data_IF_663284216387
#
_entry.id   IF_663284216387
#
_cell.length_a   1.000
_cell.length_b   1.000
_cell.length_c   1.000
_cell.angle_alpha   90.00
_cell.angle_beta   90.00
_cell.angle_gamma   90.00
#
_symmetry.space_group_name_H-M   'P 1'
#
loop_
_entity.id
_entity.type
_entity.pdbx_description
1 polymer ?
#
# COMPACT_ATOMS: atom_id res chain seq x y z
N UNK A 1 -17.64 12.34 12.68
CA UNK A 1 -17.34 12.07 11.56
C UNK A 1 -19.02 12.46 11.06
N UNK A 2 -19.26 12.96 10.24
CA UNK A 2 -20.59 13.19 9.55
C UNK A 2 -21.12 12.61 8.23
N UNK A 3 -19.86 12.11 7.68
CA UNK A 3 -20.02 11.80 6.99
C UNK A 3 -20.13 10.05 6.68
N UNK A 4 -21.07 9.49 6.07
CA UNK A 4 -21.22 7.93 5.35
C UNK A 4 -21.18 7.79 4.07
N UNK A 5 -20.46 7.04 3.30
CA UNK A 5 -20.58 6.35 1.97
C UNK A 5 -20.15 4.80 2.00
N UNK A 6 -20.74 4.20 0.88
CA UNK A 6 -20.69 2.76 0.99
C UNK A 6 -21.08 2.55 -1.22
N UNK A 7 -19.87 1.55 -0.78
CA UNK A 7 -19.80 1.57 -2.46
C UNK A 7 -19.18 0.15 -2.55
N UNK A 8 -19.97 -0.88 -3.84
CA UNK A 8 -20.01 -2.21 -4.13
C UNK A 8 -19.68 -2.30 -5.71
N UNK A 9 -18.34 -2.87 -6.04
CA UNK A 9 -18.72 -3.32 -7.66
C UNK A 9 -18.44 -4.77 -7.81
N UNK A 10 -18.80 -4.90 -8.76
CA UNK A 10 -19.06 -6.40 -9.28
C UNK A 10 -17.66 -6.72 -9.90
N UNK A 11 -17.58 -7.95 -9.98
CA UNK A 11 -16.08 -8.30 -11.29
C UNK A 11 -16.60 -8.33 -12.92
N UNK A 12 -17.93 -8.04 -12.90
CA UNK A 12 -18.15 -8.21 -14.37
C UNK A 12 -18.89 -6.48 -14.25
N UNK A 13 -18.56 -5.76 -13.44
CA UNK A 13 -18.44 -4.20 -13.60
C UNK A 13 -19.04 -3.42 -12.89
N UNK A 14 -20.47 -4.29 -12.44
CA UNK A 14 -21.72 -3.50 -12.02
C UNK A 14 -21.60 -2.45 -10.44
N UNK A 15 -22.15 -1.74 -10.66
CA UNK A 15 -21.46 -0.56 -9.30
C UNK A 15 -22.93 -0.54 -8.70
N UNK A 16 -23.02 -0.27 -7.77
CA UNK A 16 -23.91 0.76 -6.68
C UNK A 16 -23.34 1.46 -5.55
N UNK A 17 -23.25 2.53 -5.30
CA UNK A 17 -23.00 3.71 -4.46
C UNK A 17 -23.87 4.06 -3.73
N UNK A 18 -23.87 4.42 -2.32
CA UNK A 18 -25.22 4.91 -1.28
C UNK A 18 -24.20 6.18 -0.39
N UNK A 19 -24.96 7.27 -0.11
CA UNK A 19 -24.49 8.39 0.80
C UNK A 19 -23.29 9.00 0.30
N UNK A 20 -22.36 9.47 1.11
CA UNK A 20 -21.14 10.23 0.52
C UNK A 20 -19.93 9.50 -0.42
N UNK A 21 -20.17 8.53 -1.02
CA UNK A 21 -19.33 7.58 -1.84
C UNK A 21 -18.60 8.06 -2.78
N UNK A 22 -18.68 9.73 -3.14
CA UNK A 22 -17.53 10.40 -3.90
C UNK A 22 -17.25 11.29 -3.37
N UNK A 23 -17.36 11.42 -1.99
CA UNK A 23 -16.29 12.38 -0.77
C UNK A 23 -15.19 11.72 -0.98
N UNK A 24 -14.11 12.53 -1.38
CA UNK A 24 -12.55 12.09 -0.95
C UNK A 24 -12.00 11.90 -0.02
N UNK A 25 -11.49 10.81 0.40
CA UNK A 25 -10.83 10.91 1.75
C UNK A 25 -9.42 10.22 1.77
N UNK A 26 -8.17 10.26 2.86
CA UNK A 26 -7.10 10.08 2.84
C UNK A 26 -7.06 8.17 2.72
N UNK A 27 -6.67 7.45 2.29
CA UNK A 27 -6.16 6.15 1.91
C UNK A 27 -5.50 5.21 3.02
N UNK A 28 -4.83 6.70 3.81
CA UNK A 28 -3.98 5.40 4.94
C UNK A 28 -3.06 4.18 4.82
N UNK A 29 -3.39 3.77 5.96
CA UNK A 29 -2.83 2.16 5.78
C UNK A 29 -4.12 0.96 4.57
N UNK A 30 -4.81 1.55 4.23
CA UNK A 30 -4.94 0.89 2.69
C UNK A 30 -4.01 0.85 1.46
N UNK A 31 -3.57 1.74 1.82
CA UNK A 31 -1.94 1.81 0.74
C UNK A 31 -1.19 0.42 1.15
N UNK A 32 -1.03 0.29 2.09
CA UNK A 32 -0.31 -1.52 2.01
C UNK A 32 -0.35 -2.43 1.33
N UNK A 33 -1.41 -3.06 1.12
CA UNK A 33 -1.47 -4.13 0.36
C UNK A 33 -1.51 -3.72 -1.27
N UNK A 34 -1.95 -2.63 -1.73
CA UNK A 34 -1.49 -1.93 -3.39
C UNK A 34 0.40 -1.89 -3.08
N UNK A 35 0.86 -1.25 -1.98
CA UNK A 35 2.61 -0.68 -2.30
C UNK A 35 3.45 -2.58 -2.04
N UNK A 36 2.72 -3.29 -1.75
CA UNK A 36 3.03 -4.89 -1.88
C UNK A 36 2.87 -5.28 -2.82
N UNK A 37 1.91 -5.11 -3.36
CA UNK A 37 1.56 -6.00 -4.63
C UNK A 37 2.54 -5.31 -5.60
N UNK A 38 2.95 -3.94 -5.83
CA UNK A 38 3.49 -2.70 -6.94
C UNK A 38 5.04 -3.61 -6.50
N UNK A 39 5.47 -3.58 -5.57
CA UNK A 39 7.04 -4.60 -4.90
C UNK A 39 6.85 -6.01 -5.27
N UNK A 40 6.06 -6.28 -5.38
CA UNK A 40 6.10 -7.80 -6.14
C UNK A 40 6.25 -7.85 -7.12
N UNK A 41 5.29 -7.52 -8.33
CA UNK A 41 5.82 -6.84 -9.81
C UNK A 41 6.58 -6.79 -10.19
N UNK A 42 7.52 -5.84 -9.49
CA UNK A 42 9.28 -5.42 -9.95
C UNK A 42 9.90 -5.99 -9.31
N UNK A 43 9.97 -6.94 -8.39
CA UNK A 43 10.83 -7.70 -7.78
C UNK A 43 10.77 -8.92 -7.35
N UNK A 44 9.89 -9.56 -7.43
CA UNK A 44 9.44 -10.75 -7.31
C UNK A 44 9.59 -11.06 -5.89
N UNK A 45 8.46 -12.39 -5.50
CA UNK A 45 8.28 -13.03 -4.18
C UNK A 45 9.91 -13.11 -3.70
N UNK A 46 10.83 -14.11 -4.20
CA UNK A 46 12.07 -14.41 -3.93
C UNK A 46 12.74 -13.31 -3.07
N UNK A 47 12.61 -12.02 -3.72
CA UNK A 47 13.34 -10.62 -3.40
C UNK A 47 12.64 -9.61 -2.27
N UNK A 48 11.12 -9.69 -2.28
CA UNK A 48 10.41 -8.82 -1.41
C UNK A 48 11.04 -9.98 -0.53
N UNK A 49 10.68 -11.13 0.16
CA UNK A 49 11.01 -11.81 0.89
C UNK A 49 12.07 -12.37 1.69
N UNK A 50 12.98 -11.13 1.08
CA UNK A 50 14.46 -11.57 1.84
C UNK A 50 14.30 -10.23 2.44
N UNK A 51 13.20 -8.87 2.73
CA UNK A 51 13.14 -8.14 4.05
C UNK A 51 12.09 -7.44 4.59
N UNK A 52 11.34 -8.72 4.38
CA UNK A 52 10.20 -9.01 5.50
C UNK A 52 9.42 -10.51 5.06
N UNK A 53 8.80 -10.80 5.94
CA UNK A 53 7.89 -11.86 6.64
C UNK A 53 6.60 -12.06 5.89
N UNK A 54 5.85 -13.26 6.36
CA UNK A 54 4.45 -13.46 6.28
C UNK A 54 3.31 -14.05 7.15
N UNK A 55 4.12 -13.75 8.30
CA UNK A 55 3.37 -14.05 9.53
C UNK A 55 2.50 -12.89 10.16
N UNK A 56 1.96 -13.27 10.60
CA UNK A 56 1.15 -12.34 11.90
C UNK A 56 1.86 -12.01 12.75
N UNK A 57 1.93 -10.46 13.35
CA UNK A 57 3.19 -10.22 14.04
C UNK A 57 2.24 -10.68 15.81
N UNK A 58 1.13 -10.81 15.77
CA UNK A 58 0.68 -11.08 17.06
C UNK A 58 0.69 -9.70 18.22
N UNK A 59 1.05 -8.67 17.56
CA UNK A 59 1.33 -7.31 18.39
C UNK A 59 0.66 -6.38 17.08
N UNK A 60 -0.14 -5.03 18.18
CA UNK A 60 -0.45 -4.11 17.06
C UNK A 60 0.29 -3.50 15.84
N UNK A 61 -0.21 -2.96 14.87
CA UNK A 61 -0.21 -2.72 13.24
C UNK A 61 1.41 -1.80 13.96
N UNK A 62 1.51 -1.07 14.94
CA UNK A 62 2.40 0.18 14.66
C UNK A 62 3.22 -0.18 15.90
N UNK A 63 3.57 -1.19 16.86
CA UNK A 63 3.95 -1.98 17.16
C UNK A 63 5.87 -1.51 17.34
N UNK A 64 6.54 -1.55 18.00
CA UNK A 64 8.25 -1.64 17.87
C UNK A 64 8.59 -3.09 17.67
N UNK A 65 7.79 -3.99 16.84
CA UNK A 65 8.29 -4.96 17.18
C UNK A 65 8.73 -5.76 14.96
N UNK A 66 9.95 -6.34 15.44
CA UNK A 66 10.21 -7.10 14.33
C UNK A 66 10.41 -8.74 14.66
N UNK A 67 10.41 -9.41 13.41
CA UNK A 67 10.83 -10.92 13.69
C UNK A 67 12.07 -11.43 14.17
N UNK A 68 12.53 -12.77 14.24
CA UNK A 68 13.25 -12.95 15.32
C UNK A 68 15.04 -12.95 13.58
N UNK A 69 14.93 -12.54 12.35
CA UNK A 69 15.65 -11.77 11.91
C UNK A 69 15.98 -10.67 11.91
N UNK A 70 15.35 -9.71 12.32
CA UNK A 70 15.24 -8.08 12.40
C UNK A 70 14.40 -7.90 11.03
N UNK A 71 13.29 -8.42 10.73
CA UNK A 71 12.79 -8.41 9.56
C UNK A 71 11.31 -7.79 9.53
N UNK A 72 10.46 -6.83 9.24
CA UNK A 72 8.94 -6.83 9.42
C UNK A 72 8.28 -8.01 9.34
N UNK A 73 7.82 -8.28 10.57
CA UNK A 73 7.00 -10.03 10.60
C UNK A 73 5.77 -9.71 9.03
N UNK A 74 5.27 -8.99 8.34
CA UNK A 74 3.88 -9.03 7.17
C UNK A 74 4.15 -7.62 6.22
N UNK A 75 3.58 -7.09 5.22
CA UNK A 75 3.87 -6.35 4.60
C UNK A 75 2.27 -5.05 5.13
N UNK A 76 1.25 -6.09 5.99
CA UNK A 76 0.23 -4.88 6.25
C UNK A 76 0.10 -4.53 7.82
N UNK A 77 1.62 -4.64 8.37
CA UNK A 77 2.13 -4.05 9.76
C UNK A 77 2.37 -2.36 9.03
N UNK A 78 2.75 -1.47 9.49
CA UNK A 78 3.64 -0.33 9.41
C UNK A 78 5.04 -0.30 9.32
N UNK A 79 6.12 -1.03 9.61
CA UNK A 79 7.77 -1.63 9.21
C UNK A 79 7.37 -2.42 7.61
N UNK A 80 6.50 -3.15 7.50
CA UNK A 80 6.11 -3.91 6.43
C UNK A 80 5.97 -2.74 5.00
N UNK A 81 4.86 -2.03 5.36
CA UNK A 81 4.40 -0.78 4.92
C UNK A 81 5.73 0.32 4.03
N UNK A 82 6.42 0.38 5.42
CA UNK A 82 7.90 1.22 5.15
C UNK A 82 8.45 0.60 3.97
N UNK A 83 8.64 -1.00 4.52
CA UNK A 83 9.90 -1.86 3.48
C UNK A 83 9.35 -1.61 2.02
N UNK A 84 7.67 -2.06 1.90
CA UNK A 84 7.13 -2.02 0.63
C UNK A 84 7.22 -1.38 -0.14
N UNK A 85 7.53 0.42 0.28
CA UNK A 85 7.90 0.69 0.00
C UNK A 85 9.31 1.03 -0.66
N UNK A 86 10.53 1.07 0.21
CA UNK A 86 11.64 0.76 0.16
C UNK A 86 12.36 -0.21 -0.83
N UNK A 87 10.98 -1.08 -2.02
CA UNK A 87 11.44 -1.45 -2.81
C UNK A 87 10.86 -1.06 -3.79
N UNK A 88 9.59 -0.34 -4.05
CA UNK A 88 8.79 0.26 -4.86
C UNK A 88 10.11 0.93 -6.23
N UNK A 89 10.71 0.83 -7.14
CA UNK A 89 11.29 1.25 -8.24
C UNK A 89 12.38 1.73 -7.50
N UNK A 90 13.24 1.07 -6.95
CA UNK A 90 14.75 1.47 -6.17
C UNK A 90 15.34 2.30 -7.42
N UNK A 91 16.45 3.47 -6.50
CA UNK A 91 17.14 3.90 -7.31
C UNK A 91 16.76 4.64 -8.22
N UNK A 92 15.28 5.18 -8.49
CA UNK A 92 14.55 5.92 -9.10
C UNK A 92 14.70 7.69 -8.37
N UNK A 93 13.84 8.69 -8.50
CA UNK A 93 13.29 9.99 -8.12
C UNK A 93 12.31 9.81 -7.31
N UNK A 94 12.39 10.06 -6.26
CA UNK A 94 11.28 9.97 -5.68
C UNK A 94 9.96 10.73 -6.40
N UNK A 95 9.77 11.45 -6.75
CA UNK A 95 9.00 12.03 -7.78
C UNK A 95 8.39 10.97 -8.31
N UNK A 96 9.31 10.19 -9.77
CA UNK A 96 9.29 9.45 -10.35
C UNK A 96 8.20 8.09 -9.89
N UNK A 97 8.93 7.88 -8.66
CA UNK A 97 8.28 6.72 -8.22
C UNK A 97 6.69 6.70 -7.70
N UNK A 98 6.73 7.92 -7.16
CA UNK A 98 5.11 8.47 -6.59
C UNK A 98 4.50 8.78 -7.73
N UNK A 99 4.95 9.02 -8.83
CA UNK A 99 3.82 8.98 -9.92
C UNK A 99 3.49 7.62 -10.83
N UNK A 100 4.17 6.41 -10.46
CA UNK A 100 3.99 5.38 -10.38
C UNK A 100 3.44 4.92 -9.65
N UNK A 101 3.02 5.15 -8.34
CA UNK A 101 2.05 4.30 -7.36
C UNK A 101 0.69 5.42 -8.02
N UNK A 102 0.69 6.73 -7.87
CA UNK A 102 -0.18 7.53 -8.58
C UNK A 102 -0.99 6.60 -9.83
N UNK A 103 -0.28 6.34 -10.75
CA UNK A 103 -0.61 5.74 -12.18
C UNK A 103 -1.47 4.28 -11.66
N UNK A 104 -0.60 3.44 -10.76
CA UNK A 104 -1.32 1.79 -10.47
C UNK A 104 -2.78 2.27 -9.56
N UNK A 105 -2.67 3.27 -8.93
CA UNK A 105 -3.89 3.60 -8.29
C UNK A 105 -5.49 4.03 -9.24
N UNK A 106 -4.69 4.85 -10.46
CA UNK A 106 -5.35 5.01 -11.48
C UNK A 106 -5.82 4.01 -12.39
N UNK A 107 -5.11 2.94 -12.48
CA UNK A 107 -4.96 2.12 -12.87
C UNK A 107 -6.52 0.53 -12.96
N UNK A 108 -6.20 0.85 -11.67
CA UNK A 108 -6.50 -0.40 -10.60
C UNK A 108 -8.16 0.24 -10.10
N UNK A 109 -8.27 1.59 -10.35
CA UNK A 109 -9.84 2.56 -10.25
C UNK A 109 -10.36 2.46 -11.18
N UNK A 110 -10.16 2.05 -12.28
CA UNK A 110 -10.66 1.84 -13.63
C UNK A 110 -10.54 3.41 -14.38
N UNK A 111 -9.49 4.05 -13.99
CA UNK A 111 -9.37 5.03 -14.71
C UNK A 111 -9.00 6.38 -14.37
N UNK A 112 -9.84 6.31 -12.74
CA UNK A 112 -9.91 7.17 -11.74
C UNK A 112 -8.86 8.06 -11.07
N UNK A 113 -7.75 8.93 -11.34
CA UNK A 113 -7.01 9.27 -11.09
C UNK A 113 -7.30 9.97 -9.62
N UNK A 114 -6.29 9.20 -8.47
CA UNK A 114 -6.31 9.84 -6.99
C UNK A 114 -6.08 10.94 -7.00
N UNK A 115 -6.16 11.64 -5.98
CA UNK A 115 -5.87 13.13 -5.33
C UNK A 115 -4.70 12.70 -4.39
N UNK A 116 -4.05 13.90 -4.05
CA UNK A 116 -3.37 13.91 -2.90
C UNK A 116 -3.38 15.16 -1.70
N UNK A 117 -3.17 14.72 -0.58
CA UNK A 117 -3.51 15.60 0.40
C UNK A 117 -2.18 15.96 0.99
N UNK A 118 -1.65 17.10 0.64
CA UNK A 118 -0.17 17.85 1.50
C UNK A 118 -0.85 18.26 3.09
N UNK A 119 -2.00 18.60 3.12
CA UNK A 119 -2.38 18.86 4.61
C UNK A 119 -2.06 17.57 5.59
N UNK A 120 -2.39 16.46 4.97
CA UNK A 120 -2.56 15.27 5.72
C UNK A 120 -1.00 14.67 5.59
N UNK A 121 -0.31 14.85 4.14
CA UNK A 121 1.04 14.20 4.58
C UNK A 121 2.40 15.55 5.40
N UNK A 122 1.80 16.69 5.57
CA UNK A 122 2.89 16.88 6.84
C UNK A 122 2.51 16.64 7.75
N UNK A 123 0.78 16.49 8.41
CA UNK A 123 0.56 15.74 9.32
C UNK A 123 1.20 14.64 9.91
N UNK A 124 1.34 13.92 8.59
CA UNK A 124 1.82 12.16 9.27
C UNK A 124 2.99 12.30 8.97
N UNK A 125 4.31 13.29 8.11
CA UNK A 125 5.55 13.63 8.76
C UNK A 125 5.78 13.85 10.14
N UNK A 126 4.49 15.28 10.75
CA UNK A 126 4.90 15.63 11.89
C UNK A 126 4.86 14.58 13.03
N UNK A 127 4.39 13.95 12.81
CA UNK A 127 3.59 12.92 14.32
C UNK A 127 4.14 11.54 13.70
N UNK A 128 5.10 11.27 13.12
CA UNK A 128 5.52 10.13 12.45
C UNK A 128 6.80 9.33 13.49
N UNK A 129 7.09 9.88 14.77
CA UNK A 129 8.50 9.39 15.96
C UNK A 129 8.20 7.57 15.76
N UNK A 130 6.78 7.23 15.58
CA UNK A 130 7.51 5.93 16.06
C UNK A 130 7.49 5.21 14.84
N UNK A 131 6.75 5.24 13.49
CA UNK A 131 7.80 5.45 11.95
C UNK A 131 9.22 5.58 11.79
N UNK A 132 9.73 6.86 12.17
CA UNK A 132 10.96 6.94 12.33
C UNK A 132 11.65 5.54 13.42
N UNK A 133 11.36 5.36 14.66
CA UNK A 133 11.90 4.28 15.59
C UNK A 133 11.57 2.99 14.65
N UNK A 134 10.66 2.50 14.10
CA UNK A 134 10.78 1.45 13.30
C UNK A 134 11.52 1.06 12.20
N UNK A 135 11.41 2.50 11.39
CA UNK A 135 12.65 2.34 10.69
C UNK A 135 14.16 2.90 11.13
N UNK A 136 14.54 3.04 12.07
CA UNK A 136 15.99 2.79 12.75
C UNK A 136 16.08 1.70 13.17
N UNK A 137 15.73 1.03 13.91
CA UNK A 137 15.22 0.03 14.03
C UNK A 137 15.22 -1.38 12.88
N UNK A 138 14.80 -1.32 11.67
CA UNK A 138 15.14 -2.08 10.54
C UNK A 138 16.60 -1.65 10.20
N UNK A 139 16.98 -0.45 10.07
CA UNK A 139 17.88 -0.32 9.85
C UNK A 139 19.30 -0.82 10.26
N UNK A 140 19.64 -0.91 11.75
CA UNK A 140 20.32 -1.50 12.69
C UNK A 140 20.29 -2.71 12.47
N UNK A 141 19.12 -3.35 12.05
CA UNK A 141 19.51 -4.79 11.53
C UNK A 141 19.49 -5.15 10.23
N UNK A 142 20.04 -4.10 9.14
CA UNK A 142 20.26 -3.86 7.90
C UNK A 142 18.75 -4.78 7.22
N UNK A 143 18.22 -4.84 7.63
CA UNK A 143 16.52 -5.11 6.89
C UNK A 143 16.64 -4.18 5.48
N UNK A 144 16.82 -3.02 5.11
CA UNK A 144 16.55 -2.58 4.28
C UNK A 144 17.82 -2.74 2.48
N UNK A 145 17.06 -2.83 1.80
CA UNK A 145 17.60 -3.17 0.20
C UNK A 145 18.79 -2.27 0.06
N UNK A 146 20.17 -2.91 -0.19
CA UNK A 146 21.27 -1.92 -0.60
C UNK A 146 21.18 -0.82 -0.95
N UNK A 147 21.81 0.18 -0.84
CA UNK A 147 21.52 1.72 -1.25
C UNK A 147 20.10 2.98 -0.86
N UNK A 148 19.01 2.00 -0.41
CA UNK A 148 18.25 2.75 0.42
C UNK A 148 18.30 3.82 1.12
N UNK A 149 17.77 5.05 0.50
CA UNK A 149 17.93 5.87 2.02
C UNK A 149 16.69 5.89 2.77
N UNK A 150 16.95 5.90 4.29
CA UNK A 150 15.76 5.66 5.32
C UNK A 150 15.00 6.88 5.11
N UNK A 151 15.56 8.00 5.12
CA UNK A 151 14.89 9.07 5.07
C UNK A 151 13.56 9.50 3.62
N UNK A 152 14.06 8.88 2.82
CA UNK A 152 13.54 9.29 1.78
C UNK A 152 12.31 7.94 1.30
N UNK A 153 12.51 6.75 2.27
CA UNK A 153 11.58 5.66 2.22
C UNK A 153 10.51 5.95 3.51
N UNK A 154 10.92 6.98 4.12
CA UNK A 154 9.51 7.31 5.03
C UNK A 154 8.68 8.49 4.46
N UNK A 155 9.57 9.21 3.83
CA UNK A 155 8.73 10.59 3.18
C UNK A 155 7.91 9.59 2.43
N UNK A 156 8.31 8.96 1.42
CA UNK A 156 7.54 8.05 0.56
C UNK A 156 6.14 7.56 0.83
N UNK A 157 6.74 6.79 1.90
CA UNK A 157 5.52 5.77 2.60
C UNK A 157 4.73 6.87 3.34
N UNK A 158 4.89 8.10 3.79
CA UNK A 158 3.86 9.08 4.73
C UNK A 158 3.48 10.02 2.92
N UNK A 159 3.77 10.13 1.60
CA UNK A 159 2.99 10.02 0.45
C UNK A 159 2.18 9.09 0.39
N UNK A 160 2.42 7.72 -0.37
CA UNK A 160 1.79 7.00 0.20
C UNK A 160 0.10 7.00 0.56
N UNK A 161 0.26 6.74 2.30
CA UNK A 161 -0.69 6.98 3.02
C UNK A 161 -1.74 8.47 2.70
N UNK A 162 -1.23 9.46 2.10
CA UNK A 162 -1.34 10.68 1.89
C UNK A 162 -2.09 10.90 0.72
N UNK A 163 -2.22 9.92 -0.60
CA UNK A 163 -3.33 9.72 -1.53
C UNK A 163 -4.91 9.87 -0.98
N UNK A 164 -5.25 10.26 -1.92
CA UNK A 164 -7.08 10.16 -2.07
C UNK A 164 -7.75 9.86 -2.81
N UNK A 165 -8.58 9.11 -2.67
CA UNK A 165 -9.77 8.35 -3.28
C UNK A 165 -11.10 8.26 -2.40
N UNK A 166 -12.27 7.90 -3.52
CA UNK A 166 -13.73 8.15 -2.97
C UNK A 166 -14.00 6.22 -2.80
N UNK A 167 -15.16 5.95 -2.07
CA UNK A 167 -15.47 4.97 -1.79
C UNK A 167 -15.95 4.13 -2.76
N UNK A 168 -16.21 5.18 -3.88
CA UNK A 168 -16.56 4.39 -5.34
C UNK A 168 -15.66 3.84 -6.34
N UNK A 169 -14.19 4.88 -6.31
CA UNK A 169 -13.50 4.27 -6.79
C UNK A 169 -12.43 3.14 -6.07
N UNK A 170 -12.31 3.21 -4.92
CA UNK A 170 -12.01 2.33 -3.97
C UNK A 170 -12.80 0.69 -4.35
N UNK A 171 -13.91 0.90 -4.23
CA UNK A 171 -14.80 -0.08 -4.60
C UNK A 171 -14.31 -1.06 -6.23
N UNK A 172 -13.85 -0.36 -7.38
CA UNK A 172 -13.58 -0.87 -8.33
C UNK A 172 -11.87 -1.37 -8.31
N UNK A 173 -11.04 -0.85 -7.36
CA UNK A 173 -9.93 -1.57 -6.52
C UNK A 173 -10.05 -3.09 -6.29
N UNK A 174 -11.11 -2.83 -5.58
CA UNK A 174 -11.39 -4.02 -4.73
C UNK A 174 -12.05 -5.30 -5.81
N UNK A 175 -12.59 -4.85 -6.58
CA UNK A 175 -13.27 -5.58 -7.75
C UNK A 175 -12.45 -6.05 -8.43
N UNK A 176 -11.44 -5.42 -8.85
CA UNK A 176 -10.13 -5.72 -9.77
C UNK A 176 -9.20 -6.55 -8.56
N UNK A 177 -8.61 -6.08 -7.94
CA UNK A 177 -8.47 -7.77 -6.61
C UNK A 177 -9.19 -8.86 -6.51
N UNK A 178 -10.44 -8.93 -6.79
CA UNK A 178 -11.05 -10.11 -6.49
C UNK A 178 -11.56 -10.85 -8.15
N UNK A 179 -11.41 -9.84 -8.70
CA UNK A 179 -10.99 -10.58 -10.61
C UNK A 179 -9.54 -10.88 -10.65
N UNK A 180 -8.83 -11.48 -9.87
CA UNK A 180 -7.35 -11.64 -9.68
C UNK A 180 -6.57 -10.94 -10.85
N UNK A 181 -6.68 -9.03 -10.63
CA UNK A 181 -5.88 -7.98 -10.82
C UNK A 181 -6.30 -7.66 -12.52
N UNK A 182 -7.58 -8.24 -13.15
CA UNK A 182 -8.12 -7.27 -14.09
C UNK A 182 -8.75 -6.38 -13.87
N UNK A 183 -8.94 -5.24 -13.93
CA UNK A 183 -10.21 -4.38 -13.66
C UNK A 183 -11.60 -4.46 -14.60
N UNK A 184 -12.68 -4.60 -14.05
CA UNK A 184 -13.88 -4.95 -14.50
C UNK A 184 -14.09 -4.11 -15.61
N UNK A 185 -13.91 -2.50 -14.95
CA UNK A 185 -14.36 -1.66 -16.12
C UNK A 185 -13.44 -1.05 -17.20
N UNK A 186 -12.15 -1.67 -17.49
CA UNK A 186 -11.42 -1.41 -18.59
C UNK A 186 -10.85 -2.55 -19.10
N UNK A 187 -11.17 -3.80 -18.40
CA UNK A 187 -10.20 -4.89 -18.60
C UNK A 187 -8.79 -5.05 -19.28
N UNK A 188 -8.04 -4.40 -18.42
CA UNK A 188 -6.61 -4.06 -18.48
C UNK A 188 -6.42 -4.90 -16.63
N UNK A 189 -5.11 -5.98 -17.55
CA UNK A 189 -4.80 -6.78 -16.54
C UNK A 189 -3.91 -5.83 -15.88
N UNK A 190 -4.12 -5.72 -14.56
CA UNK A 190 -3.08 -4.21 -13.71
C UNK A 190 -1.73 -5.06 -13.07
N UNK A 191 -2.61 -6.19 -12.56
CA UNK A 191 -1.71 -7.11 -11.78
C UNK A 191 -1.62 -8.74 -12.19
N UNK A 192 -0.94 -9.24 -12.16
CA UNK A 192 -0.69 -10.67 -12.05
C UNK A 192 -1.78 -11.61 -10.99
N UNK A 193 -2.30 -12.80 -11.58
CA UNK A 193 -3.32 -13.59 -10.41
C UNK A 193 -2.59 -13.66 -9.30
N UNK A 194 -0.94 -14.20 -9.54
CA UNK A 194 0.06 -15.01 -8.72
C UNK A 194 0.06 -13.98 -7.22
N UNK A 195 0.49 -12.43 -7.62
CA UNK A 195 0.16 -11.01 -7.16
C UNK A 195 -0.44 -10.64 -6.39
N UNK A 196 -2.06 -11.28 -6.52
CA UNK A 196 -3.09 -10.91 -6.20
C UNK A 196 -3.56 -11.76 -4.94
N UNK A 197 -2.94 -12.79 -5.61
CA UNK A 197 -3.09 -13.98 -4.82
C UNK A 197 -2.27 -14.07 -3.00
N UNK A 198 -1.27 -13.79 -3.36
CA UNK A 198 0.00 -13.62 -2.43
C UNK A 198 -0.74 -12.46 -1.51
N UNK A 199 -1.18 -11.34 -2.22
CA UNK A 199 -1.68 -10.21 -1.36
C UNK A 199 -2.82 -10.47 -0.83
N UNK A 200 -3.72 -11.33 -1.32
CA UNK A 200 -5.19 -11.62 -0.37
C UNK A 200 -4.86 -12.72 0.70
N UNK A 201 -4.17 -13.25 0.51
CA UNK A 201 -3.72 -14.53 1.06
C UNK A 201 -3.49 -13.76 2.55
N UNK A 202 -1.90 -12.66 2.74
CA UNK A 202 -1.34 -12.10 3.73
C UNK A 202 -2.47 -11.02 4.47
N UNK A 203 -3.51 -10.30 3.49
CA UNK A 203 -4.77 -10.13 4.36
C UNK A 203 -5.31 -10.23 5.58
N UNK A 204 -6.19 -11.99 4.66
CA UNK A 204 -6.38 -12.49 5.53
C UNK A 204 -5.93 -13.33 6.99
N UNK A 205 -4.61 -13.13 6.65
CA UNK A 205 -4.05 -14.14 7.98
C UNK A 205 -3.29 -13.40 8.49
N UNK A 206 -3.15 -11.63 8.42
CA UNK A 206 -2.95 -10.64 9.24
C UNK A 206 -3.97 -9.44 9.73
N UNK A 207 -5.19 -9.92 9.16
CA UNK A 207 -5.97 -9.15 8.98
C UNK A 207 -7.16 -9.53 10.19
#
# INVERSE_FOLDING_TARGET
>A
PEQFGAAICTIDGQRMTEGDATTPFCIQSVSKPLNYCIALEESGESVVHRHMGCEPSGVSFNELSLNKDGLPHNPMINAGGIMSCALIKRGEPVADRFDHVMNMWRRLGGGVRPGFSNSVYLSERATADRNFALGYSMREHNAFPEGADLIECLEFYFQCCSLETTADALSVVAATFANGGLCPLTGEQVLSAETVQSCLSLMLSSG
#
